data_IF_457316392157
#
_entry.id   IF_457316392157
#
_cell.length_a   1.000
_cell.length_b   1.000
_cell.length_c   1.000
_cell.angle_alpha   90.00
_cell.angle_beta   90.00
_cell.angle_gamma   90.00
#
_symmetry.space_group_name_H-M   'P 1'
#
loop_
_entity.id
_entity.type
_entity.pdbx_description
1 polymer ?
#
# COMPACT_ATOMS: atom_id res chain seq x y z
N UNK A 1 -22.26 -0.67 52.82
CA UNK A 1 -23.15 -0.73 52.30
C UNK A 1 -23.30 1.06 51.62
N UNK A 2 -23.03 1.45 50.53
CA UNK A 2 -23.12 2.77 50.19
C UNK A 2 -23.87 3.01 48.86
N UNK A 3 -25.18 3.44 48.75
CA UNK A 3 -25.85 3.49 48.12
C UNK A 3 -25.27 4.43 47.08
N UNK A 4 -25.83 4.23 45.52
CA UNK A 4 -25.14 4.38 44.31
C UNK A 4 -26.45 5.62 43.80
N UNK A 5 -25.64 6.79 43.84
CA UNK A 5 -26.44 7.91 43.08
C UNK A 5 -26.42 7.56 41.43
N UNK A 6 -27.64 7.79 40.80
CA UNK A 6 -28.07 7.13 39.23
C UNK A 6 -27.90 8.65 38.79
N UNK A 7 -26.55 8.54 37.89
CA UNK A 7 -26.35 9.61 36.78
C UNK A 7 -27.87 9.77 36.22
N UNK A 8 -28.38 10.73 35.59
CA UNK A 8 -29.60 10.55 34.23
C UNK A 8 -29.02 10.59 33.12
N UNK A 9 -29.85 9.86 32.18
CA UNK A 9 -29.75 9.84 30.93
C UNK A 9 -30.18 10.70 30.00
N UNK A 10 -29.61 11.39 29.39
CA UNK A 10 -29.79 12.16 28.07
C UNK A 10 -30.94 11.59 27.19
N UNK A 11 -32.11 12.31 27.46
CA UNK A 11 -33.76 12.01 26.44
C UNK A 11 -32.78 11.94 25.21
N UNK A 12 -32.78 11.70 23.95
CA UNK A 12 -32.67 11.52 22.44
C UNK A 12 -33.83 12.17 21.65
N UNK A 13 -33.54 13.40 21.28
CA UNK A 13 -34.86 13.77 20.59
C UNK A 13 -34.48 14.10 19.01
N UNK A 14 -34.93 12.78 18.80
CA UNK A 14 -34.97 12.54 17.19
C UNK A 14 -36.09 14.13 16.30
N UNK A 15 -34.99 14.85 15.68
CA UNK A 15 -35.68 15.54 14.90
C UNK A 15 -35.52 15.51 13.48
N UNK A 16 -35.84 15.26 12.67
CA UNK A 16 -36.19 14.87 11.58
C UNK A 16 -35.87 16.14 10.55
N UNK A 17 -34.51 16.25 9.84
CA UNK A 17 -34.60 17.64 8.82
C UNK A 17 -35.32 17.04 7.62
N UNK A 18 -35.63 18.61 6.73
CA UNK A 18 -36.51 18.33 5.81
C UNK A 18 -36.04 18.40 5.02
N UNK A 19 -35.81 17.79 3.46
CA UNK A 19 -35.41 17.26 2.45
C UNK A 19 -35.38 18.65 1.45
N UNK A 20 -34.51 19.42 1.19
CA UNK A 20 -34.43 20.81 0.53
C UNK A 20 -33.53 20.57 -1.25
N UNK A 21 -34.30 19.72 -2.03
CA UNK A 21 -33.81 19.03 -3.44
C UNK A 21 -32.86 20.21 -3.99
N UNK A 22 -32.62 19.85 -5.31
CA UNK A 22 -32.43 20.51 -6.45
C UNK A 22 -30.58 20.16 -7.05
N UNK A 23 -30.38 19.05 -6.77
CA UNK A 23 -28.95 18.18 -6.73
C UNK A 23 -28.67 18.85 -8.53
N UNK A 24 -28.62 19.54 -9.14
CA UNK A 24 -27.80 19.22 -10.82
C UNK A 24 -26.71 18.39 -11.02
N UNK A 25 -27.25 17.24 -11.99
CA UNK A 25 -26.13 16.14 -12.17
C UNK A 25 -24.90 16.79 -13.08
N UNK A 26 -23.96 16.82 -12.55
CA UNK A 26 -22.70 17.10 -13.42
C UNK A 26 -22.02 15.97 -13.41
N UNK A 27 -22.22 15.48 -15.02
CA UNK A 27 -22.27 14.25 -15.78
C UNK A 27 -20.66 14.74 -16.10
N UNK A 28 -19.53 13.54 -15.38
CA UNK A 28 -18.53 13.89 -16.18
C UNK A 28 -18.11 13.56 -16.95
N UNK A 29 -17.36 14.15 -17.79
CA UNK A 29 -17.14 14.02 -19.52
C UNK A 29 -16.05 12.89 -19.85
N UNK A 30 -15.62 12.74 -19.56
CA UNK A 30 -15.00 11.22 -19.43
C UNK A 30 -14.66 10.12 -18.41
N UNK A 31 -14.64 9.22 -18.92
CA UNK A 31 -14.65 8.08 -18.14
C UNK A 31 -13.18 7.17 -18.13
N UNK A 32 -12.63 6.16 -16.98
CA UNK A 32 -11.81 5.77 -17.18
C UNK A 32 -11.88 4.88 -18.08
N UNK A 33 -12.68 4.15 -19.19
CA UNK A 33 -12.89 3.62 -19.67
C UNK A 33 -12.45 4.06 -21.42
N UNK A 34 -12.88 5.48 -21.97
CA UNK A 34 -12.44 6.47 -22.65
C UNK A 34 -11.01 6.78 -22.60
N UNK A 35 -10.13 6.72 -21.72
CA UNK A 35 -8.88 7.16 -21.54
C UNK A 35 -8.30 5.58 -22.33
N UNK A 36 -8.53 4.53 -21.63
CA UNK A 36 -8.25 3.39 -22.01
C UNK A 36 -7.75 3.01 -23.77
N UNK A 37 -9.33 3.47 -24.22
CA UNK A 37 -9.38 3.13 -25.47
C UNK A 37 -8.52 3.74 -26.54
N UNK A 38 -8.45 4.85 -26.38
CA UNK A 38 -7.79 5.98 -26.77
C UNK A 38 -5.72 5.66 -26.63
N UNK A 39 -5.76 5.30 -26.38
CA UNK A 39 -4.06 4.86 -26.11
C UNK A 39 -3.47 3.28 -27.04
N UNK A 40 -4.43 3.08 -27.99
CA UNK A 40 -3.99 1.91 -28.95
C UNK A 40 -3.74 2.75 -30.07
N UNK A 41 -3.82 3.57 -30.41
CA UNK A 41 -2.98 4.10 -31.77
C UNK A 41 -1.78 4.72 -31.79
N UNK A 42 -0.55 4.20 -31.71
CA UNK A 42 0.78 4.71 -31.74
C UNK A 42 1.37 3.23 -31.68
N UNK A 43 1.63 3.28 -33.13
CA UNK A 43 2.76 2.64 -33.79
C UNK A 43 3.32 1.43 -33.31
N UNK A 44 3.44 0.32 -34.31
CA UNK A 44 4.29 -0.79 -34.53
C UNK A 44 4.68 -0.49 -35.99
N UNK A 45 5.83 -0.32 -36.38
CA UNK A 45 6.75 -0.25 -37.95
C UNK A 45 7.47 -1.43 -37.34
N UNK A 46 7.53 -2.67 -37.93
CA UNK A 46 9.10 -3.41 -37.98
C UNK A 46 9.52 -2.90 -38.93
N UNK A 47 10.44 -2.45 -39.55
CA UNK A 47 11.36 -2.89 -40.27
C UNK A 47 12.66 -3.47 -40.60
N UNK A 48 12.50 -4.89 -41.44
CA UNK A 48 13.57 -5.76 -41.24
C UNK A 48 14.79 -5.10 -42.25
N UNK A 49 15.95 -4.81 -41.84
CA UNK A 49 17.14 -4.43 -42.67
C UNK A 49 18.15 -5.52 -41.92
N UNK A 50 18.87 -6.07 -42.89
CA UNK A 50 19.49 -7.01 -43.02
C UNK A 50 21.18 -6.53 -43.05
N UNK A 51 22.59 -7.38 -42.47
CA UNK A 51 23.49 -6.39 -42.31
C UNK A 51 24.20 -5.96 -43.42
N UNK A 52 25.04 -5.00 -42.58
CA UNK A 52 26.39 -4.08 -43.00
C UNK A 52 27.02 -3.27 -41.93
N UNK A 53 28.44 -3.84 -41.24
CA UNK A 53 28.63 -3.23 -40.07
C UNK A 53 28.88 -1.27 -39.69
N UNK A 54 28.64 -1.25 -38.59
CA UNK A 54 28.60 0.12 -38.62
C UNK A 54 29.97 0.58 -37.45
N UNK A 55 30.60 0.95 -37.60
CA UNK A 55 31.63 1.26 -36.91
C UNK A 55 31.30 2.44 -35.48
N UNK A 56 31.90 2.07 -34.62
CA UNK A 56 31.61 2.90 -33.34
C UNK A 56 31.96 4.44 -33.05
N UNK A 57 31.23 5.27 -34.41
CA UNK A 57 31.70 6.71 -34.18
C UNK A 57 31.42 7.30 -32.54
N UNK A 58 32.56 7.40 -31.89
CA UNK A 58 32.12 8.43 -30.39
C UNK A 58 31.61 9.72 -30.86
N UNK A 59 30.12 9.83 -30.69
CA UNK A 59 29.41 11.17 -30.51
C UNK A 59 29.60 11.82 -29.14
N UNK A 60 29.64 12.94 -29.23
CA UNK A 60 30.60 13.94 -28.22
C UNK A 60 29.30 14.12 -27.96
N UNK A 61 28.70 14.01 -26.22
CA UNK A 61 27.65 14.31 -25.64
C UNK A 61 27.52 16.26 -25.43
N UNK A 62 27.09 16.31 -26.51
CA UNK A 62 26.48 17.77 -26.26
C UNK A 62 26.02 17.85 -25.43
N UNK A 63 26.32 19.06 -24.37
CA UNK A 63 25.39 19.47 -23.30
C UNK A 63 24.16 20.09 -24.14
N UNK A 64 22.71 19.41 -23.30
CA UNK A 64 21.74 20.17 -23.20
C UNK A 64 21.98 20.96 -22.38
N UNK A 65 20.95 22.37 -23.63
CA UNK A 65 20.78 23.92 -23.13
C UNK A 65 20.48 23.37 -22.21
N UNK A 66 20.36 24.91 -21.08
CA UNK A 66 19.59 25.14 -20.08
C UNK A 66 17.97 25.09 -20.47
N UNK A 67 17.13 23.87 -19.73
CA UNK A 67 16.19 24.07 -20.23
C UNK A 67 15.07 25.33 -19.28
N UNK A 68 14.50 25.76 -20.42
CA UNK A 68 14.29 27.13 -20.12
C UNK A 68 12.72 26.62 -18.97
N UNK A 69 13.50 27.61 -17.76
CA UNK A 69 12.11 27.40 -16.78
C UNK A 69 10.65 27.35 -17.34
N UNK A 70 9.74 26.38 -16.95
CA UNK A 70 8.20 26.60 -17.20
C UNK A 70 7.47 27.61 -17.11
N UNK A 71 6.74 28.37 -18.02
CA UNK A 71 6.23 29.95 -17.73
C UNK A 71 5.50 29.88 -16.33
N UNK A 72 5.81 30.87 -15.53
CA UNK A 72 5.17 31.39 -14.31
C UNK A 72 3.96 31.33 -14.51
N UNK A 73 3.34 30.33 -14.01
CA UNK A 73 1.88 29.83 -14.12
C UNK A 73 1.10 30.92 -12.99
N UNK A 74 0.15 31.47 -14.09
CA UNK A 74 -0.53 32.70 -13.72
C UNK A 74 -1.12 32.72 -12.00
N UNK A 75 -1.34 33.91 -11.66
CA UNK A 75 -1.71 34.32 -10.12
C UNK A 75 -2.82 33.42 -9.74
N UNK A 76 -1.93 32.48 -8.50
CA UNK A 76 -2.91 31.81 -7.64
C UNK A 76 -3.78 32.39 -6.78
N UNK A 77 -4.88 32.22 -6.22
CA UNK A 77 -5.89 32.62 -4.97
C UNK A 77 -5.08 32.91 -4.21
N UNK A 78 -5.26 33.62 -2.89
CA UNK A 78 -4.73 33.70 -1.70
C UNK A 78 -5.02 33.16 -1.27
N UNK A 79 -6.11 32.13 -1.04
CA UNK A 79 -6.15 30.75 -0.43
C UNK A 79 -5.24 29.70 -0.56
N UNK A 80 -4.68 29.90 -2.03
CA UNK A 80 -3.70 29.01 -2.55
C UNK A 80 -2.00 29.15 -2.55
N UNK A 81 -1.06 27.87 -2.54
CA UNK A 81 0.88 28.19 -2.75
C UNK A 81 0.77 27.43 -3.45
N UNK A 82 1.75 27.36 -4.22
CA UNK A 82 2.53 26.79 -4.75
C UNK A 82 3.67 26.00 -4.01
N UNK A 83 3.78 25.05 -3.83
CA UNK A 83 5.02 24.19 -2.92
C UNK A 83 5.83 23.28 -3.58
N UNK A 84 6.92 23.09 -3.67
CA UNK A 84 7.90 21.74 -4.15
C UNK A 84 8.31 21.42 -3.05
N UNK A 85 7.76 20.13 -2.69
CA UNK A 85 7.49 19.17 -1.65
C UNK A 85 9.09 18.37 -2.16
N UNK A 86 9.67 17.45 -1.41
CA UNK A 86 10.52 16.60 -1.12
C UNK A 86 10.10 15.19 -0.66
N UNK A 87 9.37 14.65 -0.66
CA UNK A 87 9.11 13.06 0.13
C UNK A 87 9.22 12.01 -0.70
N UNK A 88 10.59 11.40 0.32
CA UNK A 88 11.22 9.91 -0.02
C UNK A 88 11.94 10.14 -1.11
N UNK A 89 12.84 10.99 -1.26
CA UNK A 89 13.44 12.06 -2.15
C UNK A 89 13.48 12.05 -3.71
N UNK A 90 11.73 12.18 -3.69
CA UNK A 90 10.91 12.34 -5.17
C UNK A 90 10.38 13.76 -4.84
N UNK A 91 10.49 14.99 -6.12
CA UNK A 91 9.94 15.85 -5.93
C UNK A 91 8.86 15.99 -6.50
N UNK A 92 8.00 16.69 -6.09
CA UNK A 92 6.56 16.85 -6.08
C UNK A 92 5.94 18.29 -5.68
N UNK A 93 5.97 19.25 -7.46
CA UNK A 93 5.16 20.41 -7.03
C UNK A 93 3.66 20.27 -7.62
N UNK A 94 2.89 20.95 -6.17
CA UNK A 94 1.81 20.75 -6.11
C UNK A 94 1.13 22.42 -5.95
N UNK A 95 -0.28 22.80 -5.97
CA UNK A 95 -0.93 23.53 -5.37
C UNK A 95 -1.66 23.62 -4.55
N UNK A 96 -1.37 24.23 -3.13
CA UNK A 96 -2.58 23.38 -1.77
C UNK A 96 -3.31 25.02 -1.20
N UNK A 97 -4.20 24.50 -0.67
CA UNK A 97 -4.95 25.13 0.40
C UNK A 97 -3.83 25.28 1.72
N UNK A 98 -3.99 27.05 2.00
CA UNK A 98 -2.81 27.45 3.01
C UNK A 98 -3.56 26.68 4.48
N UNK A 99 -4.77 26.03 4.18
CA UNK A 99 -5.26 25.44 5.32
C UNK A 99 -4.86 23.88 5.58
N UNK A 100 -4.04 23.71 4.41
CA UNK A 100 -4.15 22.21 3.99
C UNK A 100 -3.55 21.45 5.02
N UNK A 101 -3.48 19.95 5.79
CA UNK A 101 -2.28 19.71 6.15
C UNK A 101 -1.61 18.65 5.42
N UNK A 102 -0.18 18.62 5.55
CA UNK A 102 0.44 17.66 4.86
C UNK A 102 -0.03 16.22 4.73
N UNK A 103 -1.02 15.59 5.73
CA UNK A 103 -1.31 14.10 5.64
C UNK A 103 -2.17 14.39 4.57
N UNK A 104 -3.26 15.46 4.19
CA UNK A 104 -4.46 15.69 3.31
C UNK A 104 -3.41 15.91 1.78
N UNK A 105 -2.42 16.41 1.54
CA UNK A 105 -1.41 16.65 0.39
C UNK A 105 -1.03 15.57 0.11
N UNK A 106 -0.44 14.62 0.82
CA UNK A 106 -0.41 13.71 0.82
C UNK A 106 -1.07 12.37 -0.07
N UNK A 107 -1.73 11.98 0.83
CA UNK A 107 -3.01 11.23 0.44
C UNK A 107 -4.37 11.34 -0.59
N UNK A 108 -4.59 12.70 -0.69
CA UNK A 108 -5.32 13.00 -1.24
C UNK A 108 -5.43 13.57 -2.44
N UNK A 109 -4.38 14.79 -2.55
CA UNK A 109 -3.67 14.83 -3.98
C UNK A 109 -2.79 14.22 -4.72
N UNK A 110 -1.77 13.87 -4.08
CA UNK A 110 -0.30 12.74 -4.60
C UNK A 110 -1.22 11.13 -4.37
N UNK A 111 -1.82 11.00 -3.98
CA UNK A 111 -2.37 9.74 -3.99
C UNK A 111 -1.26 8.56 -3.58
N UNK A 112 -0.55 9.00 -2.34
CA UNK A 112 0.78 8.73 -1.15
C UNK A 112 0.50 8.03 0.08
N UNK A 113 -0.75 6.84 -0.26
CA UNK A 113 -0.69 6.09 0.87
C UNK A 113 -0.11 5.49 1.88
N UNK A 114 0.87 5.99 2.48
CA UNK A 114 2.19 6.22 3.08
C UNK A 114 2.00 6.19 4.86
N UNK A 115 1.14 7.09 5.02
CA UNK A 115 0.85 7.63 6.41
C UNK A 115 -0.58 7.24 6.46
N UNK A 116 -1.57 6.76 7.80
CA UNK A 116 -3.03 6.95 8.12
C UNK A 116 -3.29 8.09 8.82
N UNK A 117 -4.57 8.27 8.28
CA UNK A 117 -5.36 9.45 9.35
C UNK A 117 -6.10 8.83 10.27
N UNK A 118 -6.38 8.83 11.90
CA UNK A 118 -7.09 8.54 12.82
C UNK A 118 -7.78 9.72 13.46
N UNK A 119 -7.36 10.40 14.54
CA UNK A 119 -7.89 11.56 15.37
C UNK A 119 -8.12 12.61 14.42
N UNK A 120 -6.97 13.31 13.35
CA UNK A 120 -6.77 14.53 13.09
C UNK A 120 -6.91 15.57 14.16
N UNK A 121 -6.56 15.45 15.07
CA UNK A 121 -6.15 16.57 15.93
C UNK A 121 -4.57 16.32 16.98
N UNK A 122 -4.09 16.04 16.31
CA UNK A 122 -2.78 15.39 17.03
C UNK A 122 -2.23 14.58 18.54
N UNK A 123 -3.47 13.56 18.58
CA UNK A 123 -2.94 12.71 19.51
C UNK A 123 -2.88 11.53 19.40
N UNK A 124 -3.27 10.84 17.88
CA UNK A 124 -2.96 9.17 18.35
C UNK A 124 -1.65 8.76 17.32
N UNK A 125 -0.77 9.87 16.89
CA UNK A 125 0.33 9.16 15.81
C UNK A 125 0.15 8.26 14.95
N UNK A 126 -0.54 7.94 14.25
CA UNK A 126 -0.54 6.98 13.16
C UNK A 126 -0.60 8.00 11.95
N UNK A 127 -0.32 8.89 11.79
CA UNK A 127 -0.25 9.87 10.35
C UNK A 127 1.49 10.33 10.39
N UNK A 128 1.94 9.98 11.42
CA UNK A 128 3.11 10.07 12.18
C UNK A 128 4.49 10.16 10.74
N UNK A 129 5.06 11.11 10.06
CA UNK A 129 5.87 11.31 9.16
C UNK A 129 7.23 11.85 9.59
N UNK A 130 8.82 11.95 8.97
CA UNK A 130 9.43 12.57 9.39
C UNK A 130 10.09 13.73 8.46
N UNK A 131 9.93 14.82 8.98
CA UNK A 131 10.27 16.38 8.40
C UNK A 131 11.87 16.49 9.45
N UNK A 132 12.63 16.73 8.06
CA UNK A 132 14.15 17.12 8.70
C UNK A 132 14.60 16.13 9.35
N UNK A 133 13.84 14.63 9.48
CA UNK A 133 14.74 13.74 10.59
C UNK A 133 13.89 13.37 12.14
N UNK A 134 12.70 14.45 12.23
CA UNK A 134 11.88 14.92 13.24
C UNK A 134 10.29 14.34 13.40
N UNK A 135 10.43 13.46 13.67
CA UNK A 135 8.88 12.72 13.74
C UNK A 135 7.99 13.47 14.01
N UNK A 136 6.85 13.88 13.21
CA UNK A 136 5.85 14.85 13.45
C UNK A 136 4.46 14.33 13.30
N UNK A 137 3.47 15.09 13.62
CA UNK A 137 1.71 14.66 13.43
C UNK A 137 1.75 15.21 11.84
N UNK A 138 1.71 14.54 11.03
CA UNK A 138 1.32 14.78 9.56
C UNK A 138 0.02 15.84 9.10
N UNK A 139 -1.33 15.48 10.06
CA UNK A 139 -2.13 16.60 10.42
C UNK A 139 -2.12 17.61 10.84
N UNK A 140 -0.96 17.79 11.23
CA UNK A 140 -0.88 19.44 12.18
C UNK A 140 0.20 20.37 11.30
N UNK A 141 0.85 19.52 10.55
CA UNK A 141 2.04 20.33 9.66
C UNK A 141 0.84 20.89 8.18
N UNK A 142 1.15 22.15 8.51
CA UNK A 142 0.32 22.74 6.92
C UNK A 142 1.01 22.92 5.84
N UNK A 143 0.88 22.43 4.71
CA UNK A 143 1.67 21.34 3.46
C UNK A 143 2.07 23.24 2.94
N UNK A 144 1.24 24.22 2.76
CA UNK A 144 1.98 25.24 2.60
C UNK A 144 2.89 26.13 3.22
N UNK A 145 3.55 25.51 4.22
CA UNK A 145 4.97 26.11 5.36
C UNK A 145 5.59 25.01 5.03
N UNK A 146 5.94 24.30 3.63
CA UNK A 146 6.38 23.81 3.33
C UNK A 146 7.13 23.81 1.97
N UNK A 147 8.05 23.18 1.54
CA UNK A 147 8.91 23.60 -0.24
C UNK A 147 9.81 24.49 0.08
N UNK A 148 10.31 24.53 1.16
CA UNK A 148 11.57 25.36 1.31
C UNK A 148 12.80 24.40 1.66
N UNK A 149 12.93 23.18 0.88
CA UNK A 149 14.19 22.09 0.97
C UNK A 149 14.12 21.22 2.15
N UNK A 150 12.64 21.79 2.97
CA UNK A 150 12.71 20.34 3.37
C UNK A 150 12.66 18.90 3.00
N UNK A 151 13.10 17.94 4.14
CA UNK A 151 12.88 16.41 3.36
C UNK A 151 11.59 15.66 4.31
N UNK A 152 10.97 15.28 3.98
CA UNK A 152 9.68 14.16 4.48
C UNK A 152 10.24 12.94 4.03
N UNK A 153 10.39 12.44 4.98
CA UNK A 153 10.58 11.15 5.25
C UNK A 153 9.04 9.86 5.93
N UNK A 154 8.46 9.15 4.68
CA UNK A 154 7.19 8.15 5.18
C UNK A 154 8.10 7.02 4.96
N UNK A 155 6.76 6.03 6.10
CA UNK A 155 6.95 4.73 5.74
C UNK A 155 7.42 4.08 4.66
N UNK A 156 7.35 4.32 3.36
CA UNK A 156 7.39 3.99 2.57
C UNK A 156 8.82 4.51 2.06
N UNK A 157 9.76 5.52 2.39
CA UNK A 157 10.71 5.64 2.22
C UNK A 157 12.19 5.30 2.90
N UNK A 158 12.11 4.25 3.78
CA UNK A 158 12.83 3.87 5.00
C UNK A 158 12.78 3.04 4.13
N UNK A 159 12.41 2.06 3.56
CA UNK A 159 12.40 0.79 2.92
C UNK A 159 13.80 0.70 1.96
N UNK A 160 14.36 -0.36 1.85
CA UNK A 160 15.86 -0.52 0.92
C UNK A 160 15.70 -1.13 -0.41
N UNK A 161 14.33 -1.56 -1.20
CA UNK A 161 13.80 -2.59 -1.79
C UNK A 161 12.30 -2.97 -1.77
N UNK A 162 12.48 -3.82 -2.68
CA UNK A 162 11.12 -4.78 -2.67
C UNK A 162 10.62 -5.63 -1.94
N UNK A 163 9.98 -6.26 -0.96
CA UNK A 163 9.59 -7.56 -0.46
C UNK A 163 10.32 -7.51 0.79
N UNK A 164 10.11 -8.45 1.52
CA UNK A 164 10.90 -8.92 3.10
C UNK A 164 12.23 -8.37 3.00
N UNK A 165 12.99 -8.74 1.96
CA UNK A 165 14.26 -8.78 2.29
C UNK A 165 14.66 -6.82 2.34
N UNK A 166 13.95 -6.10 1.39
CA UNK A 166 13.83 -4.45 1.47
C UNK A 166 13.38 -3.57 2.55
N UNK A 167 12.78 -4.41 3.30
CA UNK A 167 12.06 -3.65 4.46
C UNK A 167 12.85 -3.16 5.75
N UNK A 168 13.48 -2.19 6.30
CA UNK A 168 14.39 -1.22 6.88
C UNK A 168 13.85 -2.57 8.39
N UNK A 169 14.89 -2.68 9.25
CA UNK A 169 15.36 -3.43 10.64
C UNK A 169 13.51 -3.18 11.23
N UNK A 170 13.28 -1.99 11.27
CA UNK A 170 12.12 -1.25 12.34
C UNK A 170 10.90 -2.31 11.53
N UNK A 171 10.32 -1.57 10.20
CA UNK A 171 9.52 -2.42 9.78
C UNK A 171 9.47 -4.02 9.73
N UNK A 172 10.78 -4.87 10.00
CA UNK A 172 10.45 -6.27 9.84
C UNK A 172 10.65 -6.82 11.08
N UNK A 173 11.07 -6.07 11.87
CA UNK A 173 10.66 -6.12 13.72
C UNK A 173 9.17 -6.57 14.22
N UNK A 174 8.90 -5.02 13.27
CA UNK A 174 7.62 -4.80 13.96
C UNK A 174 6.61 -5.77 13.23
N UNK A 175 6.67 -6.66 11.87
CA UNK A 175 6.03 -7.49 11.26
C UNK A 175 6.31 -8.97 11.68
N UNK A 176 8.16 -9.16 12.25
CA UNK A 176 7.93 -10.62 12.80
C UNK A 176 7.59 -10.88 14.25
N UNK A 177 7.54 -9.47 15.03
CA UNK A 177 7.20 -9.78 16.32
C UNK A 177 5.33 -9.61 16.13
N UNK A 178 4.76 -9.51 15.54
CA UNK A 178 3.26 -9.14 14.92
C UNK A 178 2.87 -8.18 16.16
N UNK A 179 4.11 -6.92 15.89
CA UNK A 179 3.58 -5.60 16.30
C UNK A 179 2.43 -5.07 16.12
N UNK A 180 1.68 -5.23 15.58
CA UNK A 180 0.78 -4.94 14.94
C UNK A 180 -0.51 -5.94 15.21
N UNK A 181 -2.06 -5.43 14.63
CA UNK A 181 -3.59 -6.19 14.44
C UNK A 181 -3.87 -5.48 13.82
N UNK A 182 -4.89 -4.89 13.90
CA UNK A 182 -5.82 -3.75 12.50
C UNK A 182 -5.06 -2.92 11.67
N UNK A 183 -3.35 -3.02 12.18
CA UNK A 183 -2.63 -1.90 11.18
C UNK A 183 -2.92 -0.27 11.60
N UNK A 184 -3.99 0.08 11.81
CA UNK A 184 -3.97 1.76 11.69
C UNK A 184 -3.20 2.69 12.55
N UNK A 185 -2.54 2.03 13.43
CA UNK A 185 -1.24 2.97 14.25
C UNK A 185 -0.22 2.65 13.27
N UNK A 186 0.44 1.10 13.06
CA UNK A 186 1.68 1.00 13.27
C UNK A 186 2.65 1.73 12.16
N UNK A 187 2.05 2.59 11.48
CA UNK A 187 3.21 2.82 10.38
C UNK A 187 3.47 4.22 10.83
N UNK A 188 2.77 4.81 12.15
CA UNK A 188 3.09 5.74 12.90
C UNK A 188 3.93 5.58 14.02
N UNK A 189 4.22 4.47 14.76
CA UNK A 189 4.72 3.74 15.57
C UNK A 189 6.19 3.11 14.91
N UNK A 190 5.99 2.94 13.31
CA UNK A 190 7.24 1.94 12.86
C UNK A 190 7.95 3.73 12.79
N UNK A 191 7.38 4.40 12.43
CA UNK A 191 8.20 5.98 11.86
C UNK A 191 8.72 6.63 13.20
N UNK A 192 7.92 7.06 14.82
CA UNK A 192 8.60 7.12 15.91
C UNK A 192 10.08 6.25 16.18
N UNK A 193 9.82 5.02 16.18
CA UNK A 193 10.33 4.02 16.31
C UNK A 193 11.72 4.36 15.07
N UNK A 194 11.72 4.62 14.17
CA UNK A 194 12.59 5.15 12.91
C UNK A 194 13.47 6.57 13.91
N UNK A 195 12.55 7.37 13.85
CA UNK A 195 13.06 8.53 14.71
C UNK A 195 13.67 8.31 15.95
N UNK A 196 13.55 7.66 16.70
CA UNK A 196 14.27 7.18 17.83
C UNK A 196 15.48 6.50 17.41
N UNK A 197 15.75 5.86 16.81
CA UNK A 197 16.71 4.63 16.37
C UNK A 197 17.80 4.98 15.82
N UNK A 198 17.51 6.45 15.12
CA UNK A 198 18.56 7.23 14.42
C UNK A 198 19.56 8.61 14.97
N UNK A 199 18.93 8.85 15.97
CA UNK A 199 19.26 9.22 17.16
C UNK A 199 20.25 8.65 18.68
N UNK A 200 19.44 6.98 18.81
CA UNK A 200 20.03 6.39 19.80
C UNK A 200 19.84 5.16 19.08
N UNK A 201 21.37 4.40 19.23
CA UNK A 201 20.77 2.53 18.47
C UNK A 201 20.64 1.90 19.80
N UNK A 202 20.52 2.65 21.11
CA UNK A 202 21.01 1.42 22.35
C UNK A 202 19.93 1.79 22.74
N UNK A 203 18.48 2.24 22.71
CA UNK A 203 17.62 2.93 23.81
C UNK A 203 16.97 1.81 25.08
N UNK A 204 17.06 2.66 26.05
CA UNK A 204 16.52 1.86 27.23
C UNK A 204 14.92 1.46 26.90
N UNK A 205 14.03 1.21 27.62
CA UNK A 205 13.03 0.35 27.88
C UNK A 205 11.98 1.99 27.82
N UNK A 206 12.49 2.70 28.91
CA UNK A 206 12.08 4.27 29.67
C UNK A 206 11.97 5.14 28.06
N UNK A 207 13.18 5.26 27.33
CA UNK A 207 13.28 5.84 26.16
C UNK A 207 12.53 5.62 25.17
N UNK A 208 12.42 4.46 24.92
CA UNK A 208 11.38 3.40 23.73
C UNK A 208 9.89 4.05 23.97
N UNK A 209 9.40 3.54 25.22
CA UNK A 209 8.17 4.16 25.70
C UNK A 209 8.00 5.46 25.29
N UNK A 210 8.56 6.27 26.08
CA UNK A 210 8.77 7.43 25.81
C UNK A 210 8.96 8.03 24.03
N UNK A 211 9.55 7.77 23.46
CA UNK A 211 9.24 7.89 22.33
C UNK A 211 8.38 7.90 21.29
N UNK A 212 7.50 6.41 21.94
CA UNK A 212 6.31 6.03 21.61
C UNK A 212 4.94 6.40 22.07
N UNK A 213 5.31 7.71 23.09
CA UNK A 213 4.06 7.93 23.95
C UNK A 213 3.06 8.95 23.20
N UNK A 214 3.47 9.39 21.74
CA UNK A 214 2.56 10.24 20.86
C UNK A 214 2.26 9.52 20.33
N UNK A 215 1.90 8.38 19.95
CA UNK A 215 1.37 7.04 19.42
C UNK A 215 0.65 6.29 20.13
N UNK A 216 -0.82 5.55 19.88
CA UNK A 216 -1.62 5.25 20.46
C UNK A 216 -2.50 3.95 19.38
N UNK A 217 -2.07 2.74 20.26
CA UNK A 217 -2.95 1.65 20.10
C UNK A 217 -3.71 0.99 20.73
N UNK A 218 -5.17 0.98 20.06
CA UNK A 218 -6.40 0.51 20.45
C UNK A 218 -6.69 -1.15 20.81
N UNK A 219 -5.45 -1.77 20.07
CA UNK A 219 -5.50 -3.33 19.93
C UNK A 219 -4.50 -3.87 20.85
N UNK A 220 -3.68 -2.63 21.53
CA UNK A 220 -3.33 -3.00 23.07
C UNK A 220 -1.75 -3.80 22.44
N UNK A 221 -0.98 -3.74 21.32
CA UNK A 221 -0.08 -4.74 20.89
C UNK A 221 1.59 -3.67 21.49
N UNK A 222 1.28 -2.84 22.30
CA UNK A 222 2.67 -2.10 22.98
C UNK A 222 3.44 -3.45 23.39
N UNK A 223 3.46 -4.25 24.04
CA UNK A 223 4.55 -5.07 24.47
C UNK A 223 5.19 -5.81 23.18
N UNK A 224 4.81 -5.93 22.44
CA UNK A 224 5.06 -6.70 21.18
C UNK A 224 6.00 -5.59 20.32
N UNK A 225 4.97 -4.41 20.52
CA UNK A 225 6.16 -3.39 19.57
C UNK A 225 7.51 -2.49 20.65
N UNK A 226 7.33 -2.99 21.46
CA UNK A 226 8.52 -2.24 22.47
C UNK A 226 9.46 -4.02 21.89
N UNK A 227 9.17 -5.13 22.37
CA UNK A 227 10.04 -6.14 21.84
C UNK A 227 10.65 -5.80 19.74
N UNK A 228 9.84 -5.55 19.60
CA UNK A 228 10.01 -5.33 18.12
C UNK A 228 11.66 -3.73 18.11
N UNK A 229 11.27 -2.72 18.65
CA UNK A 229 11.80 -1.86 18.90
C UNK A 229 13.66 -1.69 19.25
N UNK A 230 13.30 -2.87 20.24
CA UNK A 230 14.57 -3.53 20.40
C UNK A 230 15.35 -4.14 20.03
N UNK A 231 14.42 -5.18 19.16
CA UNK A 231 15.32 -6.28 18.43
C UNK A 231 15.69 -5.51 16.66
N UNK A 232 14.67 -4.40 16.67
CA UNK A 232 15.41 -3.21 15.34
C UNK A 232 16.89 -2.91 15.86
N UNK A 233 16.85 -2.37 16.99
CA UNK A 233 18.05 -1.31 17.86
C UNK A 233 19.02 -2.58 17.54
N UNK A 234 19.54 -3.68 18.14
CA UNK A 234 20.21 -4.74 18.66
C UNK A 234 20.63 -5.16 16.40
N UNK A 235 19.36 -5.65 15.94
CA UNK A 235 19.60 -5.58 14.58
C UNK A 235 20.76 -4.26 13.92
N UNK A 236 20.14 -3.35 13.61
CA UNK A 236 21.07 -1.85 13.28
C UNK A 236 22.01 -2.13 14.24
N UNK A 237 22.42 -2.48 14.98
CA UNK A 237 24.06 -2.79 15.58
C UNK A 237 24.79 -3.92 14.97
N UNK A 238 24.50 -4.35 14.24
CA UNK A 238 24.69 -5.96 13.68
C UNK A 238 25.24 -7.24 14.51
N UNK A 239 24.11 -6.89 15.31
CA UNK A 239 23.80 -8.42 16.53
C UNK A 239 22.55 -9.23 15.87
N UNK A 240 23.14 -10.33 16.26
CA UNK A 240 22.46 -11.57 15.59
C UNK A 240 20.68 -11.75 16.55
N UNK A 241 19.98 -11.19 15.74
CA UNK A 241 18.37 -11.36 16.67
C UNK A 241 17.63 -12.59 16.49
N UNK A 242 16.83 -13.20 17.16
CA UNK A 242 16.10 -14.11 16.57
C UNK A 242 14.01 -13.38 17.00
N UNK A 243 13.52 -13.60 15.56
CA UNK A 243 12.63 -13.28 15.95
C UNK A 243 11.16 -13.76 16.60
N UNK A 244 10.06 -13.59 16.72
CA UNK A 244 8.61 -14.63 17.42
C UNK A 244 8.68 -15.64 15.97
N UNK A 245 8.49 -14.90 14.76
CA UNK A 245 8.15 -15.24 13.56
C UNK A 245 9.23 -15.93 13.22
N UNK A 246 9.44 -16.95 12.26
CA UNK A 246 10.94 -17.24 11.24
C UNK A 246 10.40 -16.09 9.95
N UNK A 247 11.54 -16.07 9.65
CA UNK A 247 11.39 -15.53 8.29
C UNK A 247 11.43 -16.67 7.00
N UNK A 248 10.17 -16.33 6.56
CA UNK A 248 9.66 -17.02 5.27
C UNK A 248 11.04 -16.54 4.55
N UNK A 249 12.04 -16.72 4.33
CA UNK A 249 12.60 -16.72 3.04
C UNK A 249 11.68 -17.20 2.31
N UNK A 250 11.81 -16.02 1.41
CA UNK A 250 11.54 -16.81 -0.14
C UNK A 250 13.04 -17.99 -0.78
N UNK A 251 12.64 -18.99 0.05
CA UNK A 251 13.05 -20.13 -0.79
C UNK A 251 11.80 -20.02 -1.38
N UNK A 252 12.09 -20.07 -3.07
CA UNK A 252 11.13 -20.49 -4.03
C UNK A 252 10.67 -21.34 -3.34
N UNK A 253 8.95 -21.68 -3.20
CA UNK A 253 7.90 -22.63 -3.28
C UNK A 253 8.93 -23.29 -4.66
N UNK A 254 9.58 -24.38 -4.46
CA UNK A 254 9.40 -25.43 -5.60
C UNK A 254 8.23 -25.67 -5.06
N UNK A 255 7.24 -24.68 -6.35
CA UNK A 255 6.23 -25.73 -6.50
C UNK A 255 6.88 -27.01 -7.14
N UNK A 256 6.46 -27.88 -6.47
CA UNK A 256 7.04 -29.21 -6.95
C UNK A 256 6.37 -29.54 -7.94
N UNK A 257 7.06 -29.42 -9.22
CA UNK A 257 6.95 -29.78 -10.25
C UNK A 257 5.67 -30.81 -10.61
N UNK A 258 4.61 -30.62 -10.61
CA UNK A 258 3.78 -31.80 -10.96
C UNK A 258 4.68 -32.70 -12.45
N UNK A 259 4.67 -33.58 -12.34
CA UNK A 259 5.47 -34.26 -13.16
C UNK A 259 4.90 -33.90 -14.87
N UNK A 260 6.02 -33.50 -15.47
CA UNK A 260 5.79 -33.11 -16.77
C UNK A 260 4.68 -34.05 -17.28
N UNK A 261 3.75 -33.79 -17.49
CA UNK A 261 2.71 -34.58 -18.18
C UNK A 261 1.84 -32.86 -19.34
N UNK A 262 1.44 -33.71 -20.09
CA UNK A 262 1.05 -32.17 -21.16
C UNK A 262 -0.52 -31.49 -20.39
N UNK A 263 0.14 -31.08 -19.22
CA UNK A 263 -1.26 -30.18 -18.74
C UNK A 263 -1.51 -29.13 -19.15
N UNK A 264 -2.78 -28.72 -19.31
CA UNK A 264 -3.29 -27.09 -19.86
C UNK A 264 -3.70 -26.67 -18.69
N UNK A 265 -3.79 -25.38 -18.68
CA UNK A 265 -4.17 -24.62 -17.64
C UNK A 265 -5.37 -23.05 -18.56
N UNK A 266 -6.20 -22.93 -18.26
CA UNK A 266 -7.26 -22.09 -18.01
C UNK A 266 -8.01 -21.00 -17.48
N UNK A 267 -7.71 -19.74 -17.44
CA UNK A 267 -8.67 -18.81 -16.53
C UNK A 267 -10.00 -18.59 -17.04
N UNK A 268 -11.13 -18.83 -16.38
CA UNK A 268 -12.58 -18.41 -16.33
C UNK A 268 -13.03 -17.24 -14.95
N UNK A 269 -14.22 -16.85 -15.62
CA UNK A 269 -14.19 -15.59 -14.68
C UNK A 269 -15.67 -16.26 -13.86
N UNK A 270 -16.12 -16.30 -12.83
CA UNK A 270 -17.19 -16.63 -12.19
C UNK A 270 -18.19 -15.69 -12.72
N UNK A 271 -19.50 -16.15 -13.11
CA UNK A 271 -21.21 -15.86 -13.50
C UNK A 271 -21.02 -14.84 -11.82
N UNK A 272 -21.22 -15.22 -10.87
CA UNK A 272 -21.27 -14.65 -9.44
C UNK A 272 -19.59 -14.89 -8.99
N UNK A 273 -19.18 -14.33 -8.72
CA UNK A 273 -18.22 -13.73 -7.61
C UNK A 273 -18.05 -14.08 -6.24
N UNK A 274 -17.38 -15.21 -5.58
CA UNK A 274 -17.38 -15.75 -4.54
C UNK A 274 -17.25 -14.70 -3.45
N UNK A 275 -17.97 -14.57 -2.34
CA UNK A 275 -17.93 -13.37 -0.86
C UNK A 275 -16.55 -13.37 -0.35
N UNK A 276 -15.94 -14.31 -0.30
CA UNK A 276 -14.32 -14.60 0.53
C UNK A 276 -13.39 -15.17 -0.37
N UNK A 277 -12.18 -14.97 0.34
CA UNK A 277 -10.92 -15.43 -0.82
C UNK A 277 -11.36 -17.50 0.34
N UNK A 278 -11.28 -17.38 1.24
CA UNK A 278 -12.02 -18.95 2.10
C UNK A 278 -13.08 -19.95 1.28
N UNK A 279 -13.93 -18.82 0.83
CA UNK A 279 -14.93 -19.20 -0.29
C UNK A 279 -14.08 -20.43 -1.63
N UNK A 280 -12.94 -19.59 -2.04
CA UNK A 280 -12.43 -20.01 -2.87
C UNK A 280 -11.32 -21.44 -2.44
N UNK A 281 -10.79 -21.64 -1.02
CA UNK A 281 -10.27 -22.32 -0.47
C UNK A 281 -10.73 -23.28 -0.58
N UNK A 282 -11.97 -23.97 0.15
CA UNK A 282 -13.00 -24.71 -0.03
C UNK A 282 -13.33 -25.16 -1.86
N UNK A 283 -13.96 -24.55 -2.53
CA UNK A 283 -14.06 -24.73 -3.93
C UNK A 283 -12.61 -24.96 -4.82
N UNK A 284 -11.52 -25.15 -4.35
CA UNK A 284 -10.20 -24.99 -5.05
C UNK A 284 -9.90 -26.60 -4.48
N UNK A 285 -10.20 -27.16 -3.19
CA UNK A 285 -9.67 -28.73 -2.62
C UNK A 285 -10.96 -29.58 -3.21
N UNK A 286 -11.78 -28.90 -3.00
CA UNK A 286 -13.26 -29.65 -4.14
C UNK A 286 -12.74 -30.02 -5.39
N UNK A 287 -12.24 -29.04 -6.17
CA UNK A 287 -11.99 -28.74 -7.66
C UNK A 287 -10.68 -30.32 -7.96
N UNK A 288 -9.54 -29.76 -6.78
CA UNK A 288 -8.68 -30.84 -6.91
C UNK A 288 -9.11 -32.42 -6.34
N UNK A 289 -10.49 -32.59 -6.13
CA UNK A 289 -10.71 -34.25 -5.82
C UNK A 289 -10.96 -34.69 -7.36
N UNK A 290 -11.34 -34.01 -8.13
CA UNK A 290 -12.17 -33.72 -9.34
C UNK A 290 -11.50 -34.64 -10.37
N UNK A 291 -11.94 -36.00 -11.29
CA UNK A 291 -10.49 -36.68 -11.51
C UNK A 291 -10.26 -35.81 -13.11
N UNK A 292 -8.98 -35.59 -13.46
CA UNK A 292 -8.44 -34.96 -14.35
C UNK A 292 -7.73 -33.50 -13.94
N UNK A 293 -8.74 -33.24 -12.99
CA UNK A 293 -7.77 -31.65 -12.49
C UNK A 293 -6.56 -31.96 -11.54
N UNK A 294 -5.31 -31.56 -12.06
CA UNK A 294 -4.16 -31.88 -11.49
C UNK A 294 -3.58 -30.31 -10.80
N UNK A 295 -4.56 -29.09 -10.84
CA UNK A 295 -3.96 -28.34 -9.96
C UNK A 295 -5.39 -26.67 -10.20
N UNK A 296 -5.08 -26.09 -9.23
CA UNK A 296 -6.19 -24.94 -9.23
C UNK A 296 -5.57 -23.88 -8.41
N UNK A 297 -5.36 -22.71 -9.12
CA UNK A 297 -5.28 -21.20 -8.79
C UNK A 297 -6.11 -19.98 -9.06
N UNK A 298 -6.41 -19.08 -8.25
CA UNK A 298 -7.59 -18.22 -8.72
C UNK A 298 -7.78 -17.09 -8.01
N UNK A 299 -8.84 -16.19 -8.05
CA UNK A 299 -8.88 -15.41 -6.98
C UNK A 299 -10.78 -14.96 -6.41
N UNK A 300 -11.75 -14.45 -5.84
CA UNK A 300 -12.60 -14.14 -5.50
C UNK A 300 -13.56 -14.40 -7.10
N UNK A 301 -12.88 -13.81 -7.92
CA UNK A 301 -13.57 -13.50 -9.44
C UNK A 301 -12.79 -14.45 -10.31
N UNK A 302 -12.01 -15.20 -10.13
CA UNK A 302 -11.64 -16.11 -11.65
C UNK A 302 -10.99 -17.23 -10.96
N UNK A 303 -11.25 -18.36 -11.66
CA UNK A 303 -10.63 -19.55 -10.90
C UNK A 303 -9.81 -20.17 -12.71
N UNK A 304 -8.42 -20.31 -12.23
CA UNK A 304 -7.67 -21.39 -13.02
C UNK A 304 -7.20 -22.73 -12.61
N UNK A 305 -8.17 -23.63 -13.53
CA UNK A 305 -7.70 -25.26 -13.27
C UNK A 305 -6.89 -25.30 -14.13
N UNK A 306 -6.14 -26.30 -13.67
CA UNK A 306 -4.62 -26.61 -14.73
C UNK A 306 -5.55 -28.15 -14.39
N UNK A 307 -5.47 -29.09 -16.35
CA UNK A 307 -5.98 -30.64 -16.32
C UNK A 307 -5.01 -31.20 -16.79
N UNK A 308 -5.52 -32.43 -17.05
CA UNK A 308 -5.07 -33.55 -18.11
C UNK A 308 -5.74 -33.17 -19.44
N UNK A 309 -5.46 -33.08 -20.49
CA UNK A 309 -6.39 -32.90 -21.80
C UNK A 309 -6.38 -34.24 -22.63
N UNK A 310 -5.57 -35.16 -21.54
CA UNK A 310 -6.11 -36.52 -21.97
C UNK A 310 -7.19 -37.51 -21.40
N UNK A 311 -7.73 -37.08 -20.06
CA UNK A 311 -8.82 -37.06 -19.45
C UNK A 311 -9.55 -36.03 -19.08
N UNK A 312 -9.52 -34.49 -19.57
CA UNK A 312 -10.70 -33.96 -19.27
C UNK A 312 -10.43 -32.81 -20.72
N UNK A 313 -11.26 -32.13 -20.88
CA UNK A 313 -11.67 -31.03 -22.23
C UNK A 313 -12.13 -29.55 -21.71
N UNK A 314 -11.72 -28.87 -22.09
CA UNK A 314 -12.35 -27.38 -21.56
C UNK A 314 -13.70 -27.36 -21.52
N UNK A 315 -14.73 -28.53 -22.22
CA UNK A 315 -16.27 -27.96 -21.89
C UNK A 315 -16.63 -29.48 -20.61
N UNK A 316 -15.38 -30.15 -20.35
CA UNK A 316 -15.37 -31.15 -18.80
C UNK A 316 -15.26 -30.02 -17.79
N UNK A 317 -14.42 -28.71 -17.56
CA UNK A 317 -14.08 -28.29 -17.08
C UNK A 317 -15.12 -27.21 -16.32
N UNK A 318 -15.60 -26.90 -17.92
CA UNK A 318 -16.82 -25.51 -17.23
C UNK A 318 -18.03 -26.91 -16.62
N UNK A 319 -18.38 -27.58 -17.13
CA UNK A 319 -19.16 -28.09 -16.68
C UNK A 319 -18.88 -28.97 -14.80
N UNK A 320 -18.21 -29.32 -14.33
CA UNK A 320 -17.05 -29.34 -13.10
C UNK A 320 -17.57 -27.79 -12.43
N UNK A 321 -17.24 -26.83 -12.87
CA UNK A 321 -17.51 -26.05 -12.34
C UNK A 321 -18.91 -25.53 -12.02
N UNK A 322 -20.29 -25.68 -13.03
CA UNK A 322 -21.20 -25.51 -12.61
C UNK A 322 -21.47 -26.35 -11.91
N UNK A 323 -21.45 -27.50 -12.03
CA UNK A 323 -21.85 -28.53 -10.51
C UNK A 323 -21.63 -28.74 -9.16
N UNK A 324 -20.32 -27.54 -8.84
CA UNK A 324 -19.89 -26.97 -7.80
C UNK A 324 -20.82 -25.61 -7.70
N UNK A 325 -21.89 -25.12 -8.29
CA UNK A 325 -22.20 -24.52 -7.59
C UNK A 325 -21.71 -23.04 -8.55
N UNK A 326 -20.72 -22.80 -9.01
CA UNK A 326 -20.17 -21.46 -9.72
C UNK A 326 -19.79 -21.90 -11.02
N UNK A 327 -20.76 -21.54 -11.89
CA UNK A 327 -20.61 -21.50 -13.40
C UNK A 327 -19.81 -20.05 -13.50
N UNK A 328 -19.06 -20.59 -14.88
CA UNK A 328 -18.45 -19.46 -15.14
C UNK A 328 -19.03 -18.53 -16.56
N UNK A 329 -18.46 -17.60 -16.75
CA UNK A 329 -18.77 -16.77 -18.06
C UNK A 329 -18.18 -17.91 -19.39
N UNK A 330 -18.81 -17.64 -20.98
CA UNK A 330 -18.27 -18.15 -21.56
C UNK A 330 -16.98 -17.81 -22.00
#
# INVERSE_FOLDING_TARGET
MAEGEKFPQPESTEQAEPDSGTGRQVRPLLTRRDFLVRSNAGAVAVGVISGAGFAAGLIPAQAEPPQAAPPSAGPVPITMRRVALDIDGKKHDVTVDVRESLWETMNYQLGLSNSNLGCDRAQCGACTVLVDGRAVNGCTVLTARLGRGQKILTVAGIASGPGPQGLHPVQRAFWLEGGFQCGICTRGFVMSSYALLQTNKNPTNAQIKEALAGNICRCGEYTKMLSAVQKAAAEMRGERVSYTAPLLAASAVETSAAPAGNAVSRQFEFVTPLGTIEQFDDLASELKQRPGIVGVSGTERTVTPTWDPARLDEAGVRRILAETGHPVRP
#
